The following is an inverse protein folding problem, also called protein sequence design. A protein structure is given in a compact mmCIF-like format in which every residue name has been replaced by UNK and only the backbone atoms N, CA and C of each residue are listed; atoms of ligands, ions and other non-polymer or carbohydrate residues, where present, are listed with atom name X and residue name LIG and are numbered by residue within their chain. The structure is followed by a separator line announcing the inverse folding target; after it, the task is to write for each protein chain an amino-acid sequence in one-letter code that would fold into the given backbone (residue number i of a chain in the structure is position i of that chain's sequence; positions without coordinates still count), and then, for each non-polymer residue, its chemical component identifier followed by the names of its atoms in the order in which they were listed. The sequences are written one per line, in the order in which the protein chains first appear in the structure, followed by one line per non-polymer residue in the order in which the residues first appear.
data_IF_022258426208
#
_entry.id   IF_022258426208
#
_cell.length_a   1.000
_cell.length_b   1.000
_cell.length_c   1.000
_cell.angle_alpha   90.00
_cell.angle_beta   90.00
_cell.angle_gamma   90.00
#
_symmetry.space_group_name_H-M   'P 1'
#
loop_
_entity.id
_entity.type
_entity.pdbx_description
1 polymer ?
#
# COMPACT_ATOMS: atom_id res chain seq x y z
N UNK A 1 -22.58 -18.63 20.15
CA UNK A 1 -21.71 -18.66 21.35
C UNK A 1 -21.08 -17.37 21.53
N UNK A 2 -21.49 -16.20 21.87
CA UNK A 2 -20.91 -15.01 21.88
C UNK A 2 -19.66 -15.21 23.01
N UNK A 3 -18.88 -14.68 22.10
CA UNK A 3 -16.97 -14.36 22.48
C UNK A 3 -17.50 -14.05 24.02
N UNK A 4 -16.67 -13.84 24.99
CA UNK A 4 -16.56 -13.32 26.29
C UNK A 4 -15.25 -12.65 26.55
N UNK A 5 -15.32 -11.65 26.93
CA UNK A 5 -14.13 -10.38 27.26
C UNK A 5 -12.97 -11.61 27.96
N UNK A 6 -13.51 -12.69 28.20
CA UNK A 6 -12.24 -13.46 28.93
C UNK A 6 -11.28 -13.62 28.04
N UNK A 7 -11.53 -13.87 26.87
CA UNK A 7 -10.36 -14.36 26.05
C UNK A 7 -9.46 -13.62 25.69
N UNK A 8 -9.81 -12.87 26.24
CA UNK A 8 -8.96 -11.64 25.48
C UNK A 8 -7.65 -11.57 26.66
N UNK A 9 -6.53 -11.25 26.14
CA UNK A 9 -5.42 -11.52 26.73
C UNK A 9 -5.07 -10.03 27.12
N UNK A 10 -4.47 -9.51 28.79
CA UNK A 10 -4.43 -8.67 29.04
C UNK A 10 -3.59 -7.20 28.25
N UNK A 11 -2.80 -7.67 27.11
CA UNK A 11 -1.89 -6.71 26.39
C UNK A 11 -2.86 -6.39 25.30
N UNK A 12 -3.83 -7.29 24.85
CA UNK A 12 -4.79 -6.89 23.74
C UNK A 12 -5.78 -5.85 24.79
N UNK A 13 -6.10 -6.27 25.97
CA UNK A 13 -7.36 -5.05 26.26
C UNK A 13 -6.64 -3.61 26.69
N UNK A 14 -5.43 -3.91 27.05
CA UNK A 14 -4.55 -2.50 26.76
C UNK A 14 -4.46 -1.49 25.70
N UNK A 15 -4.18 -2.17 24.91
CA UNK A 15 -4.43 -1.86 23.15
C UNK A 15 -5.50 -1.53 23.15
N UNK A 16 -6.60 -1.84 23.70
CA UNK A 16 -7.84 -1.31 23.45
C UNK A 16 -8.34 0.05 23.98
N UNK A 17 -8.09 -0.07 25.58
CA UNK A 17 -7.77 0.96 26.44
C UNK A 17 -7.34 2.35 26.26
N UNK A 18 -6.08 2.34 25.35
CA UNK A 18 -5.51 3.07 24.37
C UNK A 18 -6.61 3.88 23.20
N UNK A 19 -6.97 2.97 22.99
CA UNK A 19 -8.05 3.69 21.88
C UNK A 19 -9.44 4.52 22.44
N UNK A 20 -9.72 3.93 22.93
CA UNK A 20 -10.81 4.28 24.34
C UNK A 20 -10.55 5.80 24.60
N UNK A 21 -9.52 5.59 25.39
CA UNK A 21 -9.02 7.17 25.50
C UNK A 21 -8.52 8.07 24.31
N UNK A 22 -8.84 8.01 23.32
CA UNK A 22 -8.80 8.48 21.91
C UNK A 22 -6.87 8.57 21.00
N UNK A 23 -6.43 7.68 21.74
CA UNK A 23 -5.10 7.31 20.97
C UNK A 23 -5.43 6.80 19.59
N UNK A 24 -4.81 6.85 18.81
CA UNK A 24 -4.50 6.05 17.53
C UNK A 24 -3.38 5.19 17.70
N UNK A 25 -3.51 3.88 16.11
CA UNK A 25 -2.48 3.13 16.32
C UNK A 25 -1.12 3.57 16.73
N UNK A 26 -0.79 4.53 16.01
CA UNK A 26 1.01 4.96 15.77
C UNK A 26 0.74 5.96 17.99
N UNK A 27 0.10 6.18 18.28
CA UNK A 27 0.47 7.50 19.25
C UNK A 27 0.26 6.12 20.65
N UNK A 28 -0.71 5.01 20.77
CA UNK A 28 -0.97 3.92 21.04
C UNK A 28 0.70 3.01 21.29
N UNK A 29 1.16 2.80 20.11
CA UNK A 29 2.44 2.44 20.10
C UNK A 29 3.80 3.18 20.60
N UNK A 30 4.19 4.30 20.54
CA UNK A 30 4.71 5.40 21.30
C UNK A 30 4.50 5.26 22.57
N UNK A 31 3.44 4.97 23.02
CA UNK A 31 3.07 5.13 24.56
C UNK A 31 3.43 3.88 25.33
N UNK A 32 3.37 2.40 24.56
CA UNK A 32 3.86 1.07 24.76
C UNK A 32 4.83 0.95 24.77
N UNK A 33 5.75 1.68 24.08
CA UNK A 33 7.15 1.60 23.73
C UNK A 33 7.20 0.02 23.05
N UNK A 34 6.14 -0.14 21.89
CA UNK A 34 6.02 -1.23 20.86
C UNK A 34 6.26 -0.66 19.40
N UNK A 35 6.26 -1.46 18.45
CA UNK A 35 6.20 -1.37 17.11
C UNK A 35 4.64 -1.17 17.04
N UNK A 36 4.32 -0.16 15.86
CA UNK A 36 2.92 0.26 15.47
C UNK A 36 2.41 -1.54 14.77
N UNK A 37 3.28 -2.29 14.36
CA UNK A 37 2.64 -3.30 14.06
C UNK A 37 2.15 -4.43 14.75
N UNK A 38 3.09 -4.44 16.28
CA UNK A 38 2.65 -5.13 17.33
C UNK A 38 1.17 -4.76 17.68
N UNK A 39 1.31 -3.40 18.22
CA UNK A 39 -0.22 -2.75 18.22
C UNK A 39 -1.49 -3.80 17.18
N UNK A 40 -1.14 -3.11 16.21
CA UNK A 40 -2.10 -3.46 14.95
C UNK A 40 -2.50 -5.12 15.17
N UNK A 41 -1.30 -5.94 15.58
CA UNK A 41 -1.59 -7.44 15.57
C UNK A 41 -2.37 -7.54 17.10
N UNK A 42 -2.63 -6.87 18.05
CA UNK A 42 -3.24 -7.41 19.31
C UNK A 42 -4.26 -6.62 19.22
N UNK A 43 -4.71 -5.71 18.36
CA UNK A 43 -6.08 -5.05 18.02
C UNK A 43 -6.71 -5.79 16.94
N UNK A 44 -6.67 -6.78 16.35
CA UNK A 44 -6.43 -7.69 15.22
C UNK A 44 -6.94 -9.03 15.83
N UNK A 45 -6.41 -9.38 16.37
CA UNK A 45 -6.62 -10.75 17.81
C UNK A 45 -8.12 -10.72 18.36
N UNK A 46 -7.31 -9.20 18.81
CA UNK A 46 -9.15 -8.75 19.52
C UNK A 46 -10.23 -8.79 19.23
N UNK A 47 -10.04 -8.10 17.88
CA UNK A 47 -11.50 -8.19 16.72
C UNK A 47 -11.64 -9.42 16.38
N UNK A 48 -11.51 -10.62 16.23
CA UNK A 48 -11.07 -11.89 15.77
C UNK A 48 -11.78 -13.03 17.08
N UNK A 49 -11.47 -12.40 18.15
CA UNK A 49 -11.68 -12.71 19.34
C UNK A 49 -13.72 -12.54 19.68
N UNK A 50 -13.37 -10.98 19.91
CA UNK A 50 -14.86 -10.44 19.96
C UNK A 50 -15.69 -10.65 18.68
N UNK A 51 -15.49 -10.90 17.10
CA UNK A 51 -15.93 -11.48 16.44
C UNK A 51 -16.76 -9.75 16.26
N UNK A 52 -16.08 -9.09 16.05
CA UNK A 52 -16.27 -7.46 15.35
C UNK A 52 -15.54 -6.69 14.20
N UNK A 53 -16.07 -6.10 13.48
CA UNK A 53 -15.72 -5.11 12.11
C UNK A 53 -14.51 -4.36 12.44
N UNK A 54 -14.24 -3.64 13.48
CA UNK A 54 -13.90 -2.63 13.89
C UNK A 54 -13.59 -2.50 15.57
N UNK A 55 -11.94 -1.77 15.26
CA UNK A 55 -11.30 -1.79 16.67
C UNK A 55 -11.40 -0.86 17.53
N UNK A 56 -12.20 -0.07 16.91
CA UNK A 56 -13.29 0.60 17.85
C UNK A 56 -14.20 0.47 18.72
N UNK A 57 -15.10 -0.38 17.91
CA UNK A 57 -16.14 -1.41 18.29
C UNK A 57 -15.87 -2.45 19.28
N UNK A 58 -14.14 -3.10 18.94
CA UNK A 58 -14.20 -3.97 20.23
C UNK A 58 -13.87 -3.11 21.56
N UNK A 59 -13.01 -1.86 21.18
CA UNK A 59 -12.71 -0.85 22.21
C UNK A 59 -14.12 -0.31 23.26
N UNK A 60 -14.86 0.06 22.25
CA UNK A 60 -16.91 0.42 22.87
C UNK A 60 -16.90 -0.87 23.71
N UNK A 61 -17.26 -1.66 23.21
CA UNK A 61 -17.52 -3.06 23.96
C UNK A 61 -16.55 -3.38 25.48
N UNK A 62 -15.13 -3.30 25.15
CA UNK A 62 -14.05 -3.47 26.67
C UNK A 62 -14.65 -2.34 26.99
N UNK A 63 -15.18 -1.25 26.85
CA UNK A 63 -14.70 0.26 28.02
C UNK A 63 -16.14 -0.35 28.51
N UNK A 64 -17.42 -0.78 28.05
CA UNK A 64 -18.72 -0.87 28.54
C UNK A 64 -18.67 -1.68 29.42
N UNK A 65 -17.59 -3.23 29.47
CA UNK A 65 -17.57 -3.69 30.62
C UNK A 65 -16.70 -3.15 31.25
N UNK A 66 -15.53 -2.92 31.27
CA UNK A 66 -14.72 -1.85 31.64
C UNK A 66 -15.25 -0.73 32.70
N UNK A 67 -16.16 -0.52 32.45
CA UNK A 67 -17.18 1.01 33.12
C UNK A 67 -17.76 0.35 34.29
N UNK A 68 -17.83 -0.96 34.51
CA UNK A 68 -18.42 -1.12 35.71
C UNK A 68 -17.57 -1.01 36.95
N UNK A 69 -16.49 -0.39 36.96
CA UNK A 69 -15.28 -0.03 37.27
C UNK A 69 -14.92 1.66 37.38
N UNK A 70 -15.35 1.76 38.65
CA UNK A 70 -14.97 3.56 38.31
C UNK A 70 -13.73 4.20 38.02
N UNK A 71 -13.41 5.13 36.90
CA UNK A 71 -11.81 6.09 37.12
C UNK A 71 -12.18 7.38 36.64
N UNK A 72 -12.27 8.32 37.61
CA UNK A 72 -12.46 9.28 37.45
C UNK A 72 -11.46 10.11 36.39
N UNK A 73 -12.17 10.92 35.80
CA UNK A 73 -11.65 12.17 34.52
C UNK A 73 -10.98 12.68 35.18
N UNK A 74 -9.53 12.83 35.66
CA UNK A 74 -8.61 13.63 35.48
C UNK A 74 -8.41 14.57 34.15
N UNK A 75 -8.79 16.16 34.32
CA UNK A 75 -8.44 17.18 33.28
C UNK A 75 -7.37 17.79 34.05
N UNK A 76 -6.26 17.65 32.65
CA UNK A 76 -5.41 18.70 33.15
C UNK A 76 -5.13 19.46 32.05
N UNK A 77 -5.23 20.57 31.97
CA UNK A 77 -4.51 21.88 30.84
C UNK A 77 -3.66 21.69 30.00
N UNK A 78 -4.34 22.84 28.73
CA UNK A 78 -4.02 22.89 27.85
C UNK A 78 -3.49 24.58 28.27
N UNK A 79 -2.35 24.78 28.40
CA UNK A 79 -1.59 26.13 28.52
C UNK A 79 -2.02 27.61 27.22
N UNK A 80 -3.00 28.58 28.11
CA UNK A 80 -3.14 29.43 27.11
C UNK A 80 -2.27 30.40 27.81
N UNK A 81 -1.47 31.92 27.01
CA UNK A 81 -1.19 32.59 27.01
C UNK A 81 -2.03 33.52 26.84
N UNK A 82 -2.74 34.51 27.82
CA UNK A 82 -3.01 35.71 27.83
C UNK A 82 -2.16 36.76 27.08
N UNK A 83 -2.08 38.10 26.52
CA UNK A 83 -2.19 39.03 26.25
C UNK A 83 -2.33 39.89 25.15
N UNK A 84 -3.51 40.89 24.73
CA UNK A 84 -3.37 41.48 23.71
C UNK A 84 -4.93 42.08 23.16
N UNK A 85 -5.12 43.38 23.78
CA UNK A 85 -6.76 43.69 23.78
C UNK A 85 -6.46 44.42 22.18
N UNK A 86 -7.35 44.67 21.62
CA UNK A 86 -7.12 45.26 20.13
C UNK A 86 -8.41 45.23 19.40
N UNK A 87 -9.59 45.94 19.31
CA UNK A 87 -10.18 46.57 19.00
C UNK A 87 -11.38 45.52 18.11
N UNK A 88 -12.89 45.76 18.44
CA UNK A 88 -13.82 45.13 18.03
C UNK A 88 -14.47 45.97 16.57
N UNK A 89 -14.20 45.55 15.18
CA UNK A 89 -15.16 45.92 14.10
C UNK A 89 -15.33 44.50 14.05
N UNK A 90 -16.42 44.23 14.41
CA UNK A 90 -16.92 42.88 13.86
C UNK A 90 -18.05 43.26 12.64
N UNK A 91 -17.24 42.95 11.26
CA UNK A 91 -18.30 43.53 10.16
C UNK A 91 -18.98 41.66 9.90
N UNK A 92 -19.52 41.55 10.26
CA UNK A 92 -21.04 40.40 9.71
C UNK A 92 -21.23 39.99 8.11
N UNK A 93 -20.52 39.51 7.75
CA UNK A 93 -20.73 38.76 5.96
C UNK A 93 -21.52 37.66 6.17
N UNK A 94 -22.34 37.21 6.32
CA UNK A 94 -23.12 36.25 6.33
C UNK A 94 -22.95 35.48 4.79
N UNK A 95 -21.94 34.51 4.21
CA UNK A 95 -22.19 33.66 3.54
C UNK A 95 -22.32 32.37 3.83
N UNK A 96 -23.46 32.31 3.95
CA UNK A 96 -24.10 30.78 3.87
C UNK A 96 -23.37 30.07 3.11
N UNK A 97 -22.92 28.64 4.38
CA UNK A 97 -22.23 27.60 3.95
C UNK A 97 -23.62 26.94 3.27
N UNK A 98 -23.49 26.82 2.14
CA UNK A 98 -24.56 26.04 0.71
C UNK A 98 -24.08 24.86 1.00
N UNK A 99 -25.37 24.06 1.82
CA UNK A 99 -25.52 22.50 1.89
C UNK A 99 -25.38 21.88 0.68
N UNK A 100 -24.27 21.38 -0.08
CA UNK A 100 -24.58 20.29 -1.14
C UNK A 100 -24.56 18.60 -0.54
N UNK A 101 -25.28 18.04 -0.94
CA UNK A 101 -25.59 16.67 -0.68
C UNK A 101 -24.37 16.13 -1.61
N UNK A 102 -24.42 14.99 -1.56
CA UNK A 102 -23.75 13.83 -2.43
C UNK A 102 -22.33 13.87 -2.89
N UNK A 103 -21.63 12.28 -1.96
CA UNK A 103 -21.48 11.36 -2.18
C UNK A 103 -20.08 11.37 -3.81
N UNK A 104 -18.92 12.42 -3.62
CA UNK A 104 -18.12 12.10 -4.47
C UNK A 104 -16.43 12.05 -3.44
N UNK A 105 -15.88 11.59 -2.76
CA UNK A 105 -14.94 11.44 -2.39
C UNK A 105 -14.17 10.05 -3.03
N UNK A 106 -14.26 9.40 -3.85
CA UNK A 106 -13.52 8.11 -3.80
C UNK A 106 -12.99 8.09 -5.37
N UNK A 107 -11.90 8.86 -5.50
CA UNK A 107 -10.73 9.35 -7.15
C UNK A 107 -9.29 9.96 -5.93
N UNK A 108 -9.80 10.85 -5.82
CA UNK A 108 -8.01 11.63 -4.61
C UNK A 108 -7.82 10.70 -3.85
N UNK A 109 -8.25 9.54 -3.02
CA UNK A 109 -7.50 9.61 -1.68
C UNK A 109 -6.61 8.18 -2.32
N UNK A 110 -6.63 7.47 -3.28
CA UNK A 110 -6.01 6.17 -3.83
C UNK A 110 -4.93 6.38 -4.51
N UNK A 111 -4.89 7.73 -4.75
CA UNK A 111 -3.50 8.07 -5.73
C UNK A 111 -2.20 8.47 -4.27
N UNK A 112 -2.60 8.99 -3.47
CA UNK A 112 -1.50 9.48 -2.33
C UNK A 112 -1.18 8.46 -1.67
N UNK A 113 -2.32 7.21 -1.77
CA UNK A 113 -1.62 5.85 -0.56
C UNK A 113 -1.24 5.10 -1.58
N UNK A 114 -1.44 5.13 -2.87
CA UNK A 114 -0.74 4.49 -3.67
C UNK A 114 1.21 4.72 -3.97
N UNK A 115 1.25 5.59 -4.03
CA UNK A 115 2.57 6.65 -4.16
C UNK A 115 3.53 5.97 -2.89
N UNK A 116 2.54 5.56 -1.39
CA UNK A 116 3.33 5.22 -0.22
C UNK A 116 3.77 3.36 -0.49
N UNK A 117 2.42 2.92 -1.08
CA UNK A 117 2.54 1.71 -1.43
C UNK A 117 3.65 0.90 -1.77
N UNK A 118 4.33 1.98 -2.84
CA UNK A 118 5.66 1.45 -3.78
C UNK A 118 7.11 1.93 -3.39
N UNK A 119 7.10 3.15 -2.03
CA UNK A 119 8.03 3.37 -1.41
C UNK A 119 8.54 2.13 -0.42
N UNK A 120 7.51 1.58 0.14
CA UNK A 120 7.49 0.29 1.39
C UNK A 120 7.88 -0.95 1.14
N UNK A 121 8.25 -1.11 -0.21
CA UNK A 121 9.05 -2.41 -0.99
C UNK A 121 10.27 -2.14 -1.03
N UNK A 122 10.74 -1.11 -1.33
CA UNK A 122 12.24 -0.38 -1.13
C UNK A 122 12.71 -0.96 -0.25
N UNK A 123 12.21 -0.40 1.14
CA UNK A 123 13.03 -0.80 2.84
C UNK A 123 13.55 -2.10 2.89
N UNK A 124 12.75 -3.16 1.81
CA UNK A 124 13.13 -4.91 2.40
C UNK A 124 14.56 -5.02 1.29
N UNK A 125 14.62 -4.75 0.23
CA UNK A 125 15.72 -4.81 -0.57
C UNK A 125 16.94 -4.09 -0.09
N UNK A 126 16.89 -2.89 0.67
CA UNK A 126 18.05 -2.46 0.82
C UNK A 126 18.77 -2.84 2.30
N UNK A 127 17.91 -3.18 2.75
CA UNK A 127 19.02 -3.63 4.60
C UNK A 127 19.35 -5.36 4.27
N UNK A 128 19.45 -5.93 3.36
CA UNK A 128 19.91 -7.54 3.81
C UNK A 128 21.59 -7.27 3.26
N UNK A 129 22.80 -7.31 3.41
CA UNK A 129 24.33 -7.25 3.31
C UNK A 129 25.13 -6.78 3.50
N UNK A 130 25.02 -7.22 5.03
CA UNK A 130 26.78 -7.18 5.95
C UNK A 130 26.26 -8.57 6.96
N UNK A 131 27.20 -9.82 7.01
CA UNK A 131 28.34 -9.48 6.81
C UNK A 131 28.53 -11.28 7.19
N UNK A 132 29.46 -11.52 6.16
CA UNK A 132 30.18 -12.81 6.37
C UNK A 132 31.78 -13.02 5.83
N UNK A 133 33.01 -12.95 6.45
CA UNK A 133 34.40 -12.94 6.00
C UNK A 133 34.37 -14.22 5.98
N UNK A 134 35.16 -14.06 4.39
CA UNK A 134 36.24 -15.43 4.44
C UNK A 134 37.52 -14.33 3.52
N UNK A 135 38.95 -14.88 4.34
CA UNK A 135 39.64 -14.12 4.11
C UNK A 135 40.72 -14.87 2.48
N UNK A 136 40.90 -14.15 1.68
CA UNK A 136 42.47 -14.14 0.75
C UNK A 136 43.14 -16.01 0.30
N UNK A 137 42.86 -16.03 -0.66
CA UNK A 137 44.08 -16.63 -1.29
C UNK A 137 44.01 -16.39 -2.71
N UNK A 138 45.33 -16.27 -3.56
CA UNK A 138 45.77 -15.83 -4.57
C UNK A 138 46.26 -17.02 -5.76
N UNK A 139 45.71 -17.17 -6.70
CA UNK A 139 46.30 -16.76 -8.30
C UNK A 139 45.98 -16.46 -9.43
N UNK A 140 46.52 -15.69 -10.06
CA UNK A 140 47.04 -15.46 -11.50
C UNK A 140 45.79 -15.65 -12.75
N UNK A 141 45.03 -14.43 -13.24
CA UNK A 141 45.30 -14.14 -14.45
C UNK A 141 44.53 -14.87 -15.76
N UNK A 142 43.40 -14.44 -15.58
CA UNK A 142 43.09 -14.01 -16.94
C UNK A 142 41.96 -13.08 -17.48
N UNK A 143 42.37 -12.15 -18.38
CA UNK A 143 42.13 -11.10 -18.77
C UNK A 143 40.11 -11.03 -19.35
N UNK A 144 40.02 -9.77 -18.86
CA UNK A 144 38.86 -9.06 -18.84
C UNK A 144 37.61 -9.87 -20.40
N UNK A 145 36.54 -10.01 -20.21
CA UNK A 145 34.98 -9.53 -21.12
C UNK A 145 33.83 -9.95 -20.25
N UNK A 146 32.92 -9.52 -20.22
CA UNK A 146 31.39 -10.27 -19.88
C UNK A 146 30.80 -11.20 -20.06
N UNK A 147 30.64 -12.32 -19.65
CA UNK A 147 29.04 -12.04 -19.93
C UNK A 147 28.01 -12.56 -18.37
N UNK A 148 27.45 -11.31 -18.22
CA UNK A 148 26.13 -11.34 -16.90
C UNK A 148 25.08 -10.59 -16.69
N UNK A 149 24.55 -10.95 -17.87
CA UNK A 149 23.01 -10.65 -17.96
C UNK A 149 22.33 -11.51 -18.62
N UNK A 150 22.30 -12.59 -18.87
CA UNK A 150 21.12 -13.74 -19.48
C UNK A 150 20.60 -14.30 -18.20
N UNK A 151 21.27 -14.86 -17.35
CA UNK A 151 21.28 -15.76 -16.82
C UNK A 151 20.27 -15.37 -15.47
N UNK A 152 20.23 -13.89 -14.98
CA UNK A 152 19.42 -13.40 -13.80
C UNK A 152 17.62 -13.35 -14.07
N UNK A 153 17.37 -13.21 -15.39
CA UNK A 153 16.38 -13.15 -16.22
C UNK A 153 15.50 -14.56 -15.86
N UNK A 154 16.08 -15.41 -16.12
CA UNK A 154 15.17 -16.60 -16.53
C UNK A 154 15.04 -17.19 -15.47
N UNK A 155 15.75 -16.88 -14.23
CA UNK A 155 15.61 -17.57 -12.90
C UNK A 155 14.30 -16.73 -12.27
N UNK A 156 13.88 -15.43 -12.89
CA UNK A 156 13.12 -14.60 -11.97
C UNK A 156 11.67 -14.84 -12.92
N UNK A 157 11.34 -15.15 -14.01
CA UNK A 157 10.71 -15.69 -14.94
C UNK A 157 10.09 -16.90 -14.48
N UNK A 158 11.16 -18.08 -14.08
CA UNK A 158 10.24 -19.05 -13.42
C UNK A 158 9.57 -18.93 -12.07
N UNK A 159 9.53 -17.90 -11.54
CA UNK A 159 8.81 -17.19 -9.98
C UNK A 159 7.55 -17.15 -10.44
N UNK A 160 7.07 -16.48 -11.71
CA UNK A 160 5.54 -16.71 -11.57
C UNK A 160 4.62 -17.20 -12.19
N UNK A 161 3.70 -17.58 -12.15
CA UNK A 161 2.82 -18.15 -13.12
C UNK A 161 2.64 -17.96 -14.56
N UNK A 162 2.91 -18.62 -15.30
CA UNK A 162 3.05 -19.12 -16.83
C UNK A 162 1.85 -18.09 -17.52
N UNK A 163 0.47 -18.37 -16.97
CA UNK A 163 -0.32 -17.76 -17.02
C UNK A 163 -0.61 -15.81 -16.47
N UNK A 164 -0.11 -15.45 -15.44
CA UNK A 164 0.30 -14.59 -15.18
C UNK A 164 1.05 -13.64 -15.85
N UNK A 165 2.23 -13.85 -16.33
CA UNK A 165 2.86 -13.51 -17.11
C UNK A 165 2.68 -13.06 -18.25
N UNK A 166 1.91 -14.27 -19.10
CA UNK A 166 1.24 -14.21 -20.42
C UNK A 166 0.66 -13.40 -20.51
N UNK A 167 -0.51 -12.82 -19.16
CA UNK A 167 -1.82 -11.60 -18.93
C UNK A 167 -0.90 -10.31 -19.04
N UNK A 168 0.27 -10.16 -17.93
CA UNK A 168 1.25 -9.18 -17.76
C UNK A 168 1.66 -8.64 -19.58
N UNK A 169 2.14 -9.76 -20.08
CA UNK A 169 2.87 -9.29 -21.20
C UNK A 169 2.17 -8.99 -22.16
N UNK A 170 0.93 -9.51 -22.37
CA UNK A 170 -0.33 -9.13 -23.49
C UNK A 170 -0.55 -7.30 -22.82
N UNK A 171 -1.19 -7.37 -21.82
CA UNK A 171 -1.47 -6.14 -21.33
C UNK A 171 -0.43 -4.68 -21.04
N UNK A 172 0.91 -5.22 -21.40
CA UNK A 172 1.93 -4.44 -21.32
C UNK A 172 2.47 -4.26 -22.72
N UNK A 173 2.42 -4.77 -23.70
CA UNK A 173 2.35 -4.34 -25.38
C UNK A 173 1.33 -3.76 -25.83
N UNK A 174 0.00 -3.95 -25.11
CA UNK A 174 -0.75 -2.79 -25.77
C UNK A 174 -0.80 -1.17 -25.23
N UNK A 175 0.20 -1.55 -23.85
CA UNK A 175 0.01 0.19 -23.03
C UNK A 175 1.31 0.69 -23.95
N UNK A 176 2.61 -0.20 -24.80
CA UNK A 176 3.98 0.33 -25.61
C UNK A 176 3.31 0.26 -26.95
N UNK A 177 2.37 -0.20 -27.47
CA UNK A 177 1.73 0.22 -28.43
C UNK A 177 0.93 1.72 -28.93
N UNK A 178 0.57 2.07 -27.12
CA UNK A 178 -0.04 3.53 -27.27
C UNK A 178 -1.76 2.95 -27.33
N UNK A 179 -2.06 1.32 -27.17
CA UNK A 179 -3.31 1.12 -27.29
C UNK A 179 -4.22 0.97 -26.35
N UNK A 180 -4.43 2.56 -25.66
CA UNK A 180 -4.80 2.25 -24.46
C UNK A 180 -6.77 1.50 -24.17
N UNK A 181 -6.81 1.86 -25.19
CA UNK A 181 -8.44 0.97 -25.17
C UNK A 181 -8.15 -0.92 -25.39
N UNK A 182 -7.01 -1.61 -25.90
CA UNK A 182 -6.87 -2.75 -26.06
C UNK A 182 -6.05 -2.94 -24.69
N UNK A 183 -5.40 -2.14 -23.73
CA UNK A 183 -4.97 -2.37 -22.72
C UNK A 183 -6.04 -2.38 -21.61
N UNK A 184 -6.86 -1.69 -21.60
CA UNK A 184 -7.98 -1.53 -20.89
C UNK A 184 -8.77 -2.95 -21.11
N UNK A 185 -8.93 -3.53 -22.05
CA UNK A 185 -9.61 -4.87 -22.55
C UNK A 185 -9.03 -5.62 -21.93
N UNK A 186 -8.01 -5.72 -21.94
CA UNK A 186 -7.02 -6.75 -22.05
C UNK A 186 -6.99 -6.87 -20.27
N UNK A 187 -7.20 -5.81 -19.51
CA UNK A 187 -6.80 -5.93 -18.26
C UNK A 187 -7.99 -6.92 -17.52
N UNK A 188 -8.72 -6.56 -17.42
CA UNK A 188 -9.80 -8.07 -17.17
C UNK A 188 -10.53 -7.17 -16.33
N UNK A 189 -11.57 -7.98 -15.22
CA UNK A 189 -13.32 -7.03 -15.19
C UNK A 189 -13.32 -6.34 -13.60
N UNK A 190 -11.79 -6.92 -12.68
CA UNK A 190 -11.32 -5.78 -12.11
C UNK A 190 -10.85 -4.50 -12.38
N UNK A 191 -10.18 -4.54 -13.40
CA UNK A 191 -9.71 -3.26 -13.74
C UNK A 191 -10.90 -2.41 -13.84
N UNK A 192 -12.01 -3.02 -15.48
CA UNK A 192 -13.23 -1.97 -15.87
C UNK A 192 -14.12 -1.66 -15.06
N UNK A 193 -14.48 -2.17 -13.89
CA UNK A 193 -15.37 -2.58 -12.55
C UNK A 193 -14.43 -0.57 -12.26
N UNK A 194 -13.19 -1.01 -11.98
CA UNK A 194 -12.65 0.30 -11.13
C UNK A 194 -12.40 1.95 -12.06
N UNK A 195 -12.74 2.17 -13.42
CA UNK A 195 -12.39 2.67 -13.99
C UNK A 195 -12.80 2.37 -15.11
N UNK A 196 -13.28 3.43 -16.06
CA UNK A 196 -13.17 3.35 -17.68
C UNK A 196 -12.04 3.54 -18.75
N UNK A 197 -12.29 2.85 -19.60
CA UNK A 197 -11.93 3.16 -20.62
C UNK A 197 -11.25 4.43 -21.02
N UNK A 198 -11.75 5.65 -20.94
CA UNK A 198 -11.56 6.96 -21.63
C UNK A 198 -10.86 7.61 -20.16
N UNK A 199 -11.60 7.39 -18.67
CA UNK A 199 -10.08 7.47 -17.57
C UNK A 199 -8.86 6.80 -17.62
N UNK A 200 -9.02 6.12 -17.70
CA UNK A 200 -7.38 5.31 -17.84
C UNK A 200 -6.68 5.76 -18.96
N UNK A 201 -7.30 5.90 -20.27
CA UNK A 201 -6.23 6.70 -20.99
C UNK A 201 -6.19 7.98 -20.71
N UNK A 202 -6.83 8.82 -20.01
CA UNK A 202 -6.52 10.06 -19.60
C UNK A 202 -5.32 10.03 -18.60
N UNK A 203 -5.26 9.38 -17.75
CA UNK A 203 -4.38 8.71 -16.52
C UNK A 203 -3.08 7.98 -17.26
N UNK A 204 -3.13 7.42 -18.09
CA UNK A 204 -1.80 6.80 -18.31
C UNK A 204 -1.04 7.44 -19.92
N UNK A 205 -1.91 8.12 -20.30
CA UNK A 205 -1.43 8.97 -21.27
C UNK A 205 -0.09 10.22 -21.20
N UNK A 206 -0.50 11.31 -20.11
CA UNK A 206 0.35 11.93 -19.61
C UNK A 206 1.92 11.59 -19.30
N UNK A 207 1.64 10.06 -18.88
CA UNK A 207 2.78 9.55 -18.33
C UNK A 207 3.61 8.81 -18.79
N UNK A 208 2.92 8.61 -20.04
CA UNK A 208 3.84 6.84 -20.64
C UNK A 208 4.18 7.87 -21.90
N UNK A 209 3.46 8.50 -22.82
CA UNK A 209 3.73 9.35 -24.36
C UNK A 209 4.91 9.58 -23.90
N UNK A 210 5.44 10.48 -23.40
CA UNK A 210 6.84 11.17 -22.89
C UNK A 210 7.90 11.11 -22.67
N UNK A 211 7.93 9.14 -22.40
CA UNK A 211 8.82 8.22 -22.01
C UNK A 211 9.40 8.06 -23.26
N UNK A 212 8.73 7.82 -24.56
CA UNK A 212 9.11 7.29 -26.06
C UNK A 212 9.02 5.57 -25.73
N UNK A 213 9.44 4.57 -26.93
CA UNK A 213 9.54 3.60 -27.03
C UNK A 213 10.60 3.07 -25.63
N UNK A 214 9.79 2.13 -25.65
CA UNK A 214 11.18 1.18 -25.15
C UNK A 214 12.16 0.48 -25.61
N UNK A 215 13.49 0.65 -25.09
CA UNK A 215 14.35 0.10 -25.74
C UNK A 215 14.91 -1.18 -25.05
N UNK A 216 14.38 -1.62 -23.63
CA UNK A 216 15.27 -2.53 -22.73
C UNK A 216 14.20 -2.87 -21.82
N UNK A 217 13.36 -4.11 -21.13
CA UNK A 217 12.52 -4.27 -20.52
C UNK A 217 13.41 -5.54 -19.88
N UNK A 218 12.91 -5.55 -18.50
CA UNK A 218 13.90 -6.62 -17.77
C UNK A 218 12.83 -7.04 -16.54
N UNK A 219 12.47 -8.23 -16.35
CA UNK A 219 11.36 -8.49 -14.62
C UNK A 219 12.81 -8.75 -14.19
N UNK A 220 12.79 -8.14 -12.95
CA UNK A 220 13.31 -7.45 -11.78
C UNK A 220 13.12 -8.77 -10.54
N UNK A 221 11.96 -8.71 -10.32
CA UNK A 221 11.05 -9.68 -9.15
C UNK A 221 10.24 -9.91 -9.59
N UNK A 222 9.58 -11.17 -8.61
CA UNK A 222 8.02 -11.61 -8.88
C UNK A 222 7.76 -11.37 -6.95
N UNK A 223 6.50 -11.45 -6.81
CA UNK A 223 6.32 -11.36 -5.27
C UNK A 223 4.34 -11.93 -5.64
N UNK A 224 4.15 -12.78 -4.83
CA UNK A 224 2.73 -13.69 -4.45
C UNK A 224 2.47 -12.96 -3.16
N UNK A 225 1.17 -12.70 -3.30
CA UNK A 225 0.90 -11.86 -2.39
C UNK A 225 -0.80 -12.85 -1.95
N UNK A 226 -1.17 -12.86 -1.18
CA UNK A 226 -2.81 -13.38 -0.73
C UNK A 226 -3.69 -11.93 -0.25
N UNK A 227 -3.15 -11.13 0.39
CA UNK A 227 -3.61 -9.62 0.74
C UNK A 227 -2.76 -8.38 -0.44
N UNK A 228 -3.72 -7.22 -0.35
CA UNK A 228 -3.34 -6.26 -1.10
C UNK A 228 -4.04 -4.83 -0.08
N UNK A 229 -3.66 -3.93 0.57
CA UNK A 229 -3.98 -2.79 1.28
C UNK A 229 -5.28 -2.08 0.23
N UNK A 230 -6.14 -1.77 0.58
CA UNK A 230 -7.35 -1.86 -0.23
C UNK A 230 -7.80 -2.45 -1.33
N UNK A 231 -7.58 -3.45 -1.25
CA UNK A 231 -8.20 -4.52 -2.29
C UNK A 231 -9.24 -5.27 -2.02
N UNK A 232 -9.83 -6.25 -2.66
CA UNK A 232 -10.04 -7.77 -1.76
C UNK A 232 -9.11 -8.51 -1.69
N UNK A 233 -9.20 -9.55 -1.15
CA UNK A 233 -8.47 -11.04 -0.80
C UNK A 233 -8.49 -11.76 -2.23
N UNK A 234 -7.34 -12.09 -2.46
CA UNK A 234 -7.12 -13.10 -3.62
C UNK A 234 -5.87 -13.26 -3.99
N UNK A 235 -5.56 -14.27 -4.91
CA UNK A 235 -4.14 -14.63 -5.19
C UNK A 235 -3.57 -13.51 -6.35
N UNK A 236 -2.62 -12.79 -5.72
CA UNK A 236 -1.73 -11.61 -6.24
C UNK A 236 -0.54 -12.13 -6.61
N UNK A 237 0.05 -12.05 -8.00
CA UNK A 237 1.21 -12.10 -8.73
C UNK A 237 1.76 -10.41 -9.14
N UNK A 238 2.73 -9.55 -7.76
CA UNK A 238 3.04 -8.51 -8.44
C UNK A 238 4.45 -8.89 -9.09
N UNK A 239 4.46 -8.50 -10.19
CA UNK A 239 5.68 -8.19 -11.24
C UNK A 239 6.33 -6.92 -11.41
N UNK A 240 7.56 -6.72 -11.25
CA UNK A 240 8.38 -5.73 -11.07
C UNK A 240 9.53 -5.47 -12.02
N UNK A 241 8.99 -4.76 -13.17
CA UNK A 241 10.14 -4.82 -14.11
C UNK A 241 10.84 -3.50 -14.29
N UNK A 242 12.12 -3.78 -14.37
CA UNK A 242 13.03 -2.24 -14.71
C UNK A 242 13.02 -1.84 -16.43
N UNK A 243 12.65 -0.82 -16.72
CA UNK A 243 12.16 -0.33 -17.99
C UNK A 243 13.25 1.14 -18.99
N UNK A 244 13.74 0.66 -19.82
CA UNK A 244 14.30 2.25 -20.30
C UNK A 244 13.81 2.17 -21.28
N UNK A 245 13.45 3.03 -21.13
CA UNK A 245 12.61 4.22 -22.24
C UNK A 245 13.68 5.04 -23.14
N UNK A 246 13.38 5.70 -24.51
CA UNK A 246 14.08 6.33 -25.55
C UNK A 246 14.25 7.74 -25.37
N UNK A 247 12.91 8.18 -24.54
CA UNK A 247 13.11 9.75 -24.44
C UNK A 247 13.82 10.29 -22.98
N UNK A 248 13.66 9.14 -22.30
CA UNK A 248 14.31 9.62 -20.81
C UNK A 248 15.17 8.09 -20.57
N UNK A 249 16.71 9.36 -20.13
CA UNK A 249 18.09 8.32 -19.77
C UNK A 249 17.74 7.51 -18.02
N UNK A 250 16.85 7.80 -17.60
CA UNK A 250 16.61 7.10 -16.33
C UNK A 250 15.77 5.97 -16.53
N UNK A 251 16.37 4.92 -15.98
CA UNK A 251 15.37 3.47 -15.68
C UNK A 251 13.99 3.76 -14.90
N UNK A 252 13.17 3.25 -15.46
CA UNK A 252 11.69 3.13 -14.71
C UNK A 252 11.62 2.10 -14.28
N UNK A 253 10.42 2.05 -13.11
CA UNK A 253 10.11 0.62 -12.18
C UNK A 253 8.99 0.49 -12.96
N UNK A 254 8.69 -0.23 -13.70
CA UNK A 254 7.01 -0.53 -14.00
C UNK A 254 6.53 -1.43 -12.77
N UNK A 255 5.77 -1.46 -12.53
CA UNK A 255 4.87 -2.15 -11.50
C UNK A 255 4.18 -2.96 -12.31
N UNK A 256 3.23 -4.51 -12.37
CA UNK A 256 2.00 -4.67 -13.14
C UNK A 256 1.36 -5.54 -11.60
N UNK A 257 0.19 -5.30 -11.38
CA UNK A 257 -0.25 -6.56 -10.29
C UNK A 257 -1.12 -7.35 -11.41
N UNK A 258 -1.33 -8.26 -10.88
CA UNK A 258 -2.32 -9.62 -11.38
C UNK A 258 -3.00 -10.36 -9.87
N UNK A 259 -3.98 -10.54 -10.56
CA UNK A 259 -4.90 -11.42 -9.41
C UNK A 259 -5.35 -12.73 -10.21
N UNK A 260 -5.69 -13.64 -9.94
CA UNK A 260 -6.04 -15.23 -9.94
C UNK A 260 -7.54 -14.60 -10.38
N UNK A 261 -8.37 -15.53 -11.56
CA UNK A 261 -9.41 -15.32 -11.72
C UNK A 261 -9.68 -16.97 -12.20
N UNK A 262 -10.63 -17.43 -11.64
CA UNK A 262 -10.67 -18.78 -12.43
C UNK A 262 -9.18 -19.54 -12.55
N UNK A 263 -9.33 -20.20 -13.41
CA UNK A 263 -7.82 -20.94 -14.25
C UNK A 263 -6.47 -19.92 -14.71
N UNK A 264 -6.73 -18.86 -15.27
CA UNK A 264 -6.65 -17.33 -15.65
C UNK A 264 -5.64 -16.60 -14.78
N UNK A 265 -5.71 -14.88 -15.03
CA UNK A 265 -5.30 -14.05 -13.92
C UNK A 265 -5.52 -12.63 -14.98
N UNK A 266 -6.04 -11.74 -14.24
CA UNK A 266 -6.72 -10.93 -14.81
C UNK A 266 -5.07 -9.31 -14.02
N UNK A 267 -5.16 -8.24 -14.52
CA UNK A 267 -4.34 -7.41 -14.47
C UNK A 267 -5.37 -6.53 -13.45
N UNK A 268 -4.81 -6.29 -12.05
CA UNK A 268 -5.61 -4.87 -11.34
C UNK A 268 -5.19 -3.81 -11.13
N UNK A 269 -3.55 -3.72 -11.58
CA UNK A 269 -3.34 -2.38 -11.77
C UNK A 269 -2.05 -2.28 -12.30
N UNK A 270 -1.38 -1.13 -12.98
CA UNK A 270 -1.15 -0.84 -13.66
C UNK A 270 0.37 0.62 -13.26
N UNK A 271 1.88 0.71 -12.69
CA UNK A 271 2.12 1.84 -12.08
C UNK A 271 3.57 1.71 -12.90
N UNK A 272 3.97 3.06 -13.08
CA UNK A 272 5.25 3.14 -13.57
C UNK A 272 5.98 4.71 -12.71
N UNK A 273 7.22 4.15 -12.19
CA UNK A 273 7.85 5.80 -12.04
C UNK A 273 9.35 5.54 -11.87
#
# INVERSE_FOLDING_TARGET
MSATLADLTEKEKEALRLLLAGHDAKSSAAQLDLSVHTVNDRLRNARRKLDVSSSREAARILGVAEETAPQNSAHTSFGIADAGDGADTATLNNTEPKRSSGLIWLAGGMLIMSILIAAAIIGVVYSGSEESSVKTEEVASTEATAPQSETASDMTEEQASPAALKRATTFIAAVDALNWEGSWNVAGEFFQTSTSAEEWAELVEPVRKPLGAVSERRLVSVQQVETLPGAPEGDYEILIYQTKFTEVEIISTETIVTVRNGDGFDVAGYFIN
#
